data_IF_281905856061
#
_entry.id   IF_281905856061
#
_cell.length_a   1.000
_cell.length_b   1.000
_cell.length_c   1.000
_cell.angle_alpha   90.00
_cell.angle_beta   90.00
_cell.angle_gamma   90.00
#
_symmetry.space_group_name_H-M   'P 1'
#
loop_
_entity.id
_entity.type
_entity.pdbx_description
1 polymer ?
#
# COMPACT_ATOMS: atom_id res chain seq x y z
N UNK A 1 0.45 21.18 -4.80
CA UNK A 1 0.79 20.19 -6.11
C UNK A 1 1.60 18.87 -5.55
N UNK A 2 1.16 17.60 -6.09
CA UNK A 2 1.13 16.45 -5.53
C UNK A 2 2.27 16.11 -6.37
N UNK A 3 3.35 16.63 -6.48
CA UNK A 3 4.61 16.47 -7.10
C UNK A 3 5.75 16.13 -5.77
N UNK A 4 6.43 14.94 -5.39
CA UNK A 4 7.31 14.87 -4.52
C UNK A 4 8.71 14.23 -5.73
N UNK A 5 9.98 14.93 -4.85
CA UNK A 5 10.96 14.92 -5.90
C UNK A 5 12.11 14.56 -4.91
N UNK A 6 12.86 14.04 -5.35
CA UNK A 6 14.32 13.39 -4.87
C UNK A 6 15.32 13.36 -5.64
N UNK A 7 16.72 14.87 -6.23
CA UNK A 7 17.19 15.06 -6.74
C UNK A 7 18.64 13.77 -6.44
N UNK A 8 19.29 12.81 -7.59
CA UNK A 8 20.32 11.80 -6.89
C UNK A 8 21.55 12.39 -8.21
N UNK A 9 22.36 11.31 -7.79
CA UNK A 9 23.63 11.86 -9.11
C UNK A 9 24.22 10.47 -9.10
N UNK A 10 24.39 10.09 -10.45
CA UNK A 10 25.04 9.03 -11.19
C UNK A 10 24.09 7.61 -10.63
N UNK A 11 23.05 7.54 -10.79
CA UNK A 11 22.12 6.36 -10.46
C UNK A 11 21.01 6.62 -11.18
N UNK A 12 20.49 5.30 -12.04
CA UNK A 12 19.32 5.25 -12.56
C UNK A 12 18.13 6.33 -11.85
N UNK A 13 17.13 6.58 -13.11
CA UNK A 13 16.06 7.21 -12.15
C UNK A 13 14.71 6.53 -12.24
N UNK A 14 13.95 7.18 -11.53
CA UNK A 14 12.67 6.15 -11.30
C UNK A 14 11.46 7.12 -11.34
N UNK A 15 10.67 7.35 -11.95
CA UNK A 15 9.05 7.93 -11.75
C UNK A 15 8.15 6.79 -11.48
N UNK A 16 7.39 7.41 -10.45
CA UNK A 16 5.95 6.87 -10.41
C UNK A 16 4.45 7.55 -10.56
N UNK A 17 3.97 7.39 -11.12
CA UNK A 17 2.68 7.63 -11.46
C UNK A 17 1.84 7.19 -10.81
N UNK A 18 0.86 7.72 -9.86
CA UNK A 18 -0.40 7.19 -9.08
C UNK A 18 -1.24 7.75 -8.68
N UNK A 19 -2.46 7.08 -9.27
CA UNK A 19 -3.48 7.16 -9.56
C UNK A 19 -4.44 6.77 -8.64
N UNK A 20 -5.28 7.99 -7.43
CA UNK A 20 -6.50 7.67 -6.67
C UNK A 20 -7.60 6.80 -6.75
N UNK A 21 -7.12 5.92 -7.89
CA UNK A 21 -8.69 4.94 -7.96
C UNK A 21 -7.84 3.54 -8.42
N UNK A 22 -8.47 2.65 -7.38
CA UNK A 22 -8.57 1.45 -7.63
C UNK A 22 -9.82 0.38 -7.62
N UNK A 23 -9.56 -1.19 -7.26
CA UNK A 23 -10.93 -1.74 -7.29
C UNK A 23 -11.99 -0.99 -6.15
N UNK A 24 -11.91 -0.77 -5.58
CA UNK A 24 -12.30 -0.47 -4.46
C UNK A 24 -13.58 0.90 -5.43
N UNK A 25 -13.43 1.65 -6.59
CA UNK A 25 -14.19 2.28 -6.93
C UNK A 25 -14.90 1.82 -8.35
N UNK A 26 -15.40 0.50 -8.58
CA UNK A 26 -15.92 -0.32 -9.68
C UNK A 26 -17.28 -0.16 -8.71
N UNK A 27 -17.70 -0.28 -9.91
CA UNK A 27 -19.31 -0.84 -9.87
C UNK A 27 -19.58 -2.35 -9.83
N UNK A 28 -20.83 -3.43 -9.13
CA UNK A 28 -20.79 -4.38 -9.72
C UNK A 28 -20.47 -4.83 -10.42
N UNK A 29 -21.35 -4.14 -11.85
CA UNK A 29 -20.81 -4.16 -12.65
C UNK A 29 -19.41 -4.31 -13.83
N UNK A 30 -18.47 -3.51 -13.03
CA UNK A 30 -17.40 -3.26 -13.51
C UNK A 30 -16.32 -4.12 -12.77
N UNK A 31 -16.36 -4.93 -11.77
CA UNK A 31 -15.30 -5.83 -11.70
C UNK A 31 -14.54 -6.50 -12.20
N UNK A 32 -13.11 -6.26 -12.04
CA UNK A 32 -11.75 -5.88 -12.63
C UNK A 32 -11.86 -4.95 -13.79
N UNK A 33 -12.42 -4.37 -14.08
CA UNK A 33 -12.46 -2.66 -15.02
C UNK A 33 -11.02 -2.25 -14.88
N UNK A 34 -10.69 -2.02 -13.67
CA UNK A 34 -9.41 -1.13 -13.38
C UNK A 34 -8.13 -1.87 -13.38
N UNK A 35 -8.53 -3.33 -13.46
CA UNK A 35 -6.93 -4.15 -14.13
C UNK A 35 -6.91 -4.55 -15.02
N UNK A 36 -8.14 -4.55 -16.01
CA UNK A 36 -7.85 -4.51 -17.52
C UNK A 36 -7.71 -3.41 -18.01
N UNK A 37 -7.99 -2.32 -17.61
CA UNK A 37 -7.54 -0.94 -17.81
C UNK A 37 -6.06 -1.03 -18.06
N UNK A 38 -5.69 -0.88 -16.91
CA UNK A 38 -4.10 -0.71 -16.56
C UNK A 38 -3.31 -1.71 -17.68
N UNK A 39 -4.05 -3.37 -18.12
CA UNK A 39 -3.27 -4.03 -18.75
C UNK A 39 -3.42 -3.33 -20.46
N UNK A 40 -4.94 -2.59 -20.56
CA UNK A 40 -5.06 -1.93 -21.72
C UNK A 40 -4.04 -0.91 -22.14
N UNK A 41 -3.79 0.10 -20.97
CA UNK A 41 -3.00 0.94 -20.98
C UNK A 41 -1.38 0.49 -21.33
N UNK A 42 -1.01 -1.19 -20.47
CA UNK A 42 0.69 -1.62 -20.77
C UNK A 42 0.44 -1.34 -22.39
N UNK A 43 -0.11 -1.72 -23.11
CA UNK A 43 -0.08 -2.38 -24.46
C UNK A 43 -0.47 -1.03 -25.17
N UNK A 44 -0.85 -0.16 -24.69
CA UNK A 44 -0.74 1.24 -25.38
C UNK A 44 0.54 2.42 -25.24
N UNK A 45 1.51 1.93 -24.72
CA UNK A 45 2.47 2.64 -23.72
C UNK A 45 3.57 2.01 -25.19
N UNK A 46 4.42 3.41 -25.89
CA UNK A 46 5.03 3.51 -26.79
C UNK A 46 6.93 4.18 -25.74
N UNK A 47 6.98 3.29 -25.43
CA UNK A 47 8.21 3.37 -24.66
C UNK A 47 9.74 3.45 -25.33
N UNK A 48 10.73 4.28 -25.19
CA UNK A 48 11.92 4.37 -25.57
C UNK A 48 13.04 3.02 -24.56
N UNK A 49 14.18 2.50 -25.41
CA UNK A 49 14.90 1.40 -24.93
C UNK A 49 15.64 1.53 -23.70
N UNK A 50 15.89 2.97 -23.22
CA UNK A 50 16.29 2.71 -21.96
C UNK A 50 15.69 3.52 -20.74
N UNK A 51 13.96 2.54 -20.77
CA UNK A 51 12.94 3.02 -20.00
C UNK A 51 12.37 1.67 -19.80
N UNK A 52 11.89 0.93 -18.98
CA UNK A 52 11.34 -0.31 -18.74
C UNK A 52 9.77 0.29 -17.71
N UNK A 53 8.68 0.07 -17.71
CA UNK A 53 7.52 -0.03 -17.22
C UNK A 53 7.15 -0.94 -16.37
N UNK A 54 6.66 -0.72 -14.83
CA UNK A 54 5.66 -1.92 -14.43
C UNK A 54 4.57 -1.08 -14.24
N UNK A 55 3.26 -1.98 -14.25
CA UNK A 55 2.15 -1.05 -13.16
C UNK A 55 1.62 -2.05 -12.59
N UNK A 56 1.21 -1.71 -11.71
CA UNK A 56 0.13 -2.25 -9.86
C UNK A 56 -1.26 -1.61 -10.51
N UNK A 57 -1.87 -2.93 -10.29
CA UNK A 57 -3.41 -2.53 -9.71
C UNK A 57 -3.52 -2.82 -8.36
N UNK A 58 -4.09 -1.92 -7.70
CA UNK A 58 -4.65 -1.93 -6.09
C UNK A 58 -5.84 -1.78 -5.35
N UNK A 59 -6.49 -1.97 -4.19
CA UNK A 59 -7.43 -1.87 -3.92
C UNK A 59 -8.56 -0.27 -4.25
N UNK A 60 -7.24 0.70 -3.72
CA UNK A 60 -7.66 2.24 -4.01
C UNK A 60 -6.28 3.33 -4.81
N UNK A 61 -5.96 2.62 -5.66
CA UNK A 61 -4.92 3.11 -6.98
C UNK A 61 -4.51 2.42 -7.99
N UNK A 62 -3.86 2.62 -8.67
CA UNK A 62 -3.43 2.23 -9.69
C UNK A 62 -1.77 3.29 -10.12
N UNK A 63 -0.85 2.52 -10.01
CA UNK A 63 0.64 2.91 -10.20
C UNK A 63 1.70 2.08 -11.47
N UNK A 64 1.88 3.19 -11.96
CA UNK A 64 2.79 3.57 -13.53
C UNK A 64 4.63 3.42 -12.49
N UNK A 65 5.21 2.87 -12.69
CA UNK A 65 6.52 2.47 -11.91
C UNK A 65 7.37 3.07 -13.44
N UNK A 66 8.27 3.93 -13.67
CA UNK A 66 9.23 3.99 -14.98
C UNK A 66 10.39 4.17 -14.30
N UNK A 67 11.39 2.97 -14.40
CA UNK A 67 12.67 2.87 -14.37
C UNK A 67 13.81 3.78 -15.99
N UNK A 68 14.06 4.49 -15.85
CA UNK A 68 15.29 5.56 -17.01
C UNK A 68 16.60 4.66 -16.28
N UNK A 69 17.11 4.33 -17.46
CA UNK A 69 18.48 4.11 -17.28
C UNK A 69 19.62 5.00 -17.54
N UNK A 70 20.51 5.30 -16.59
CA UNK A 70 21.08 6.24 -16.96
C UNK A 70 22.16 6.62 -17.66
N UNK A 71 22.33 7.90 -17.98
CA UNK A 71 22.74 8.66 -19.19
C UNK A 71 21.27 8.85 -19.97
N UNK A 72 20.20 8.50 -20.27
CA UNK A 72 18.98 8.60 -20.66
C UNK A 72 19.17 9.99 -21.09
N UNK A 73 19.21 10.72 -22.11
CA UNK A 73 18.38 12.17 -22.71
C UNK A 73 17.04 12.41 -21.55
N UNK A 74 16.79 14.25 -21.98
CA UNK A 74 15.78 14.66 -21.15
C UNK A 74 14.43 14.02 -21.91
N UNK A 75 14.78 13.63 -22.94
CA UNK A 75 13.58 13.69 -24.35
C UNK A 75 12.36 12.16 -23.73
N UNK A 76 13.53 11.05 -22.96
CA UNK A 76 12.61 10.09 -22.50
C UNK A 76 11.50 10.87 -21.45
N UNK A 77 11.85 11.71 -20.64
CA UNK A 77 10.91 12.28 -19.47
C UNK A 77 9.70 13.07 -20.30
N UNK A 78 10.02 13.83 -21.48
CA UNK A 78 8.92 14.28 -22.78
C UNK A 78 7.94 12.87 -23.32
N UNK A 79 8.98 11.92 -23.06
CA UNK A 79 7.93 10.90 -23.79
C UNK A 79 7.01 10.13 -22.96
N UNK A 80 7.28 9.67 -21.73
CA UNK A 80 6.80 9.19 -20.51
C UNK A 80 5.14 10.45 -20.51
N UNK A 81 5.51 11.38 -19.99
CA UNK A 81 4.34 11.92 -20.17
C UNK A 81 3.65 11.98 -21.00
N UNK A 82 4.15 12.49 -22.48
CA UNK A 82 3.60 12.16 -23.53
C UNK A 82 2.33 10.88 -23.82
N UNK A 83 2.64 10.07 -23.48
CA UNK A 83 2.48 8.56 -23.08
C UNK A 83 1.20 8.71 -22.61
N UNK A 84 1.10 9.38 -21.02
CA UNK A 84 0.06 9.53 -20.60
C UNK A 84 -0.68 10.82 -20.77
N UNK A 85 -0.39 10.90 -21.26
CA UNK A 85 -1.36 12.50 -21.99
C UNK A 85 -2.44 11.67 -23.07
N UNK A 86 -1.30 11.26 -23.71
CA UNK A 86 -1.82 10.08 -25.51
C UNK A 86 -2.59 9.04 -24.87
N UNK A 87 -2.53 8.19 -24.00
CA UNK A 87 -3.25 7.08 -24.30
C UNK A 87 -4.87 7.11 -22.90
N UNK A 88 -4.47 8.30 -22.01
CA UNK A 88 -5.90 8.52 -21.59
C UNK A 88 -6.85 9.61 -22.45
N UNK A 89 -6.14 10.50 -23.14
CA UNK A 89 -7.25 12.17 -23.62
C UNK A 89 -7.31 11.84 -24.97
N UNK A 90 -6.02 11.08 -26.07
CA UNK A 90 -6.17 11.15 -27.26
C UNK A 90 -6.51 9.72 -28.37
N UNK A 91 -5.89 8.84 -27.79
CA UNK A 91 -5.32 7.41 -28.30
C UNK A 91 -6.82 6.70 -27.72
N UNK A 92 -7.82 5.74 -28.62
CA UNK A 92 -9.21 4.47 -28.01
C UNK A 92 -8.43 3.77 -28.05
N UNK A 93 -9.06 2.69 -27.22
CA UNK A 93 -8.73 1.39 -27.09
C UNK A 93 -9.15 0.82 -28.52
N UNK A 94 -7.89 0.08 -29.25
CA UNK A 94 -8.65 -0.75 -30.48
C UNK A 94 -9.02 -2.15 -29.95
N UNK A 95 -9.71 -2.75 -30.35
CA UNK A 95 -10.36 -4.52 -30.49
C UNK A 95 -9.14 -4.93 -30.27
N UNK A 96 -8.03 -4.81 -31.11
CA UNK A 96 -6.74 -5.63 -30.78
C UNK A 96 -6.21 -5.73 -29.60
N UNK A 97 -6.13 -4.37 -28.78
CA UNK A 97 -5.49 -4.23 -27.38
C UNK A 97 -6.31 -4.80 -26.52
N UNK A 98 -7.62 -4.48 -26.40
CA UNK A 98 -8.58 -4.72 -25.41
C UNK A 98 -8.34 -6.36 -25.40
N UNK A 99 -8.32 -6.93 -26.79
CA UNK A 99 -8.54 -8.33 -26.71
C UNK A 99 -7.69 -9.55 -26.19
N UNK A 100 -6.23 -8.43 -26.16
CA UNK A 100 -4.84 -8.93 -25.93
C UNK A 100 -4.65 -8.87 -24.22
N UNK A 101 -5.15 -7.47 -23.54
CA UNK A 101 -5.34 -7.37 -22.34
C UNK A 101 -6.09 -8.51 -21.75
N UNK A 102 -7.37 -8.44 -21.79
CA UNK A 102 -8.40 -9.36 -21.62
C UNK A 102 -7.35 -11.24 -21.40
N UNK A 103 -6.68 -11.52 -22.60
CA UNK A 103 -6.27 -12.73 -22.56
C UNK A 103 -5.12 -12.69 -21.34
N UNK A 104 -4.93 -11.80 -21.04
CA UNK A 104 -3.20 -11.45 -19.76
C UNK A 104 -4.22 -11.67 -18.87
N UNK A 105 -5.14 -11.04 -18.62
CA UNK A 105 -6.06 -11.07 -17.57
C UNK A 105 -6.80 -12.06 -16.96
N UNK A 106 -7.17 -12.55 -17.58
CA UNK A 106 -7.80 -14.15 -17.09
C UNK A 106 -6.72 -14.94 -17.07
N UNK A 107 -5.73 -15.30 -18.16
CA UNK A 107 -4.58 -16.15 -17.49
C UNK A 107 -4.02 -16.01 -16.49
N UNK A 108 -4.21 -14.43 -15.92
CA UNK A 108 -3.79 -14.35 -14.28
C UNK A 108 -5.02 -15.02 -13.26
N UNK A 109 -6.59 -14.93 -13.57
CA UNK A 109 -7.48 -15.23 -12.77
C UNK A 109 -7.08 -17.20 -13.11
N UNK A 110 -6.98 -17.27 -14.37
CA UNK A 110 -6.47 -18.62 -14.02
C UNK A 110 -5.51 -19.56 -13.39
N UNK A 111 -4.17 -18.78 -13.04
CA UNK A 111 -2.56 -18.89 -12.35
C UNK A 111 -3.18 -18.49 -10.88
N UNK A 112 -4.58 -18.08 -10.39
CA UNK A 112 -4.53 -17.54 -9.01
C UNK A 112 -5.58 -18.83 -8.70
N UNK A 113 -4.22 -18.96 -7.39
CA UNK A 113 -4.52 -19.97 -6.37
C UNK A 113 -5.11 -19.59 -5.28
N UNK A 114 -6.73 -19.15 -4.78
CA UNK A 114 -6.97 -18.55 -3.77
C UNK A 114 -6.15 -18.58 -2.36
N UNK A 115 -6.13 -20.35 -2.44
CA UNK A 115 -5.19 -21.11 -1.19
C UNK A 115 -4.12 -20.46 -0.48
N UNK A 116 -3.37 -20.08 -2.08
CA UNK A 116 -1.89 -19.57 -1.89
C UNK A 116 -1.47 -18.21 -1.43
N UNK A 117 -2.11 -17.30 -1.93
CA UNK A 117 -1.96 -15.73 -1.63
C UNK A 117 -3.11 -14.81 -0.39
N UNK A 118 -2.38 -14.22 0.44
CA UNK A 118 -3.12 -13.34 1.48
C UNK A 118 -4.59 -12.43 0.72
N UNK A 119 -4.26 -12.43 -0.62
CA UNK A 119 -5.63 -11.85 -1.04
C UNK A 119 -7.39 -12.73 -1.37
N UNK A 120 -6.83 -13.93 -0.87
CA UNK A 120 -8.24 -14.92 -0.73
C UNK A 120 -8.66 -14.47 0.68
N UNK A 121 -7.83 -14.57 1.52
CA UNK A 121 -8.05 -13.88 3.18
C UNK A 121 -8.60 -12.56 2.99
N UNK A 122 -8.25 -12.21 2.16
CA UNK A 122 -8.70 -9.93 2.37
C UNK A 122 -9.89 -9.97 1.48
N UNK A 123 -9.91 -11.19 0.11
CA UNK A 123 -11.42 -10.86 -0.18
C UNK A 123 -12.48 -11.63 0.43
N UNK A 124 -12.36 -12.73 1.58
CA UNK A 124 -13.63 -13.10 2.58
C UNK A 124 -13.46 -11.95 3.45
N UNK A 125 -12.49 -11.37 4.26
CA UNK A 125 -12.91 -10.06 4.76
C UNK A 125 -13.60 -9.09 4.09
N UNK A 126 -13.48 -8.63 3.01
CA UNK A 126 -14.02 -7.70 2.08
C UNK A 126 -15.49 -8.05 1.95
N UNK A 127 -15.47 -9.53 1.61
CA UNK A 127 -16.80 -10.37 1.38
C UNK A 127 -17.89 -10.47 2.35
N UNK A 128 -17.21 -10.62 3.71
CA UNK A 128 -18.18 -9.62 4.75
C UNK A 128 -18.80 -8.74 5.06
N UNK A 129 -18.07 -7.92 4.37
CA UNK A 129 -18.74 -6.04 4.06
C UNK A 129 -19.57 -6.07 3.24
N UNK A 130 -19.72 -7.03 2.12
CA UNK A 130 -20.40 -6.76 0.70
C UNK A 130 -19.06 -6.15 -0.11
N UNK A 131 -18.45 -6.15 0.30
CA UNK A 131 -16.87 -5.29 -0.86
C UNK A 131 -16.12 -6.66 -1.84
N UNK A 132 -17.09 -7.45 -2.84
CA UNK A 132 -16.10 -8.27 -3.18
C UNK A 132 -15.54 -7.72 -4.54
N UNK A 133 -14.49 -6.98 -4.54
CA UNK A 133 -13.78 -6.14 -5.00
C UNK A 133 -12.21 -6.59 -5.48
N UNK A 134 -11.66 -7.48 -5.60
CA UNK A 134 -10.72 -8.15 -5.70
C UNK A 134 -9.68 -6.90 -6.97
N UNK A 135 -8.63 -6.59 -6.69
CA UNK A 135 -7.73 -5.69 -8.27
C UNK A 135 -8.26 -6.78 -8.91
N UNK A 136 -7.85 -8.09 -9.06
CA UNK A 136 -7.76 -9.00 -10.21
C UNK A 136 -8.71 -9.01 -10.89
N UNK A 137 -10.38 -8.41 -10.33
CA UNK A 137 -11.50 -8.61 -10.85
C UNK A 137 -12.10 -9.98 -11.14
N UNK A 138 -13.10 -10.15 -11.63
CA UNK A 138 -14.52 -12.01 -11.85
C UNK A 138 -14.47 -11.90 -13.35
N UNK A 139 -14.09 -13.43 -13.81
CA UNK A 139 -13.94 -13.80 -15.12
C UNK A 139 -14.63 -13.37 -16.00
N UNK A 140 -16.10 -13.93 -15.66
CA UNK A 140 -17.02 -13.28 -16.08
C UNK A 140 -17.41 -11.77 -16.69
N UNK A 141 -17.17 -10.73 -15.87
CA UNK A 141 -16.82 -9.52 -16.10
C UNK A 141 -16.30 -9.25 -16.94
N UNK A 142 -14.97 -10.12 -16.95
CA UNK A 142 -13.85 -9.62 -18.08
C UNK A 142 -13.99 -10.30 -19.41
N UNK A 143 -15.12 -11.38 -19.37
CA UNK A 143 -15.02 -11.67 -20.80
C UNK A 143 -16.25 -11.29 -21.44
N UNK A 144 -16.87 -10.35 -20.72
CA UNK A 144 -18.27 -9.87 -21.16
C UNK A 144 -17.88 -8.12 -21.63
N UNK A 145 -16.88 -7.92 -21.11
CA UNK A 145 -16.98 -5.88 -21.42
C UNK A 145 -16.40 -5.71 -23.16
N UNK A 146 -17.35 -4.94 -23.55
CA UNK A 146 -16.77 -4.13 -24.34
C UNK A 146 -15.92 -3.07 -24.99
N UNK A 147 -15.76 -2.75 -26.21
CA UNK A 147 -15.16 -1.37 -26.14
C UNK A 147 -15.57 -0.34 -25.80
N UNK A 148 -16.86 -0.35 -25.72
CA UNK A 148 -17.50 0.94 -25.45
C UNK A 148 -17.68 1.33 -24.05
N UNK A 149 -17.37 -0.22 -23.40
CA UNK A 149 -17.69 0.03 -21.70
C UNK A 149 -16.41 0.00 -21.07
N UNK A 150 -15.38 -0.41 -21.27
CA UNK A 150 -14.05 -0.21 -21.28
C UNK A 150 -13.25 1.64 -21.71
N UNK A 151 -13.76 2.06 -22.84
CA UNK A 151 -13.46 3.31 -23.44
C UNK A 151 -14.46 4.37 -22.18
N UNK A 152 -15.68 4.07 -21.78
CA UNK A 152 -16.51 4.87 -21.11
C UNK A 152 -15.92 4.41 -19.63
N UNK A 153 -15.47 3.35 -19.12
CA UNK A 153 -14.34 3.51 -17.96
C UNK A 153 -13.28 4.26 -17.63
N UNK A 154 -11.90 4.30 -18.81
CA UNK A 154 -11.39 5.03 -18.73
C UNK A 154 -11.17 6.37 -19.11
N UNK A 155 -12.73 6.70 -19.52
CA UNK A 155 -13.11 8.08 -19.43
C UNK A 155 -13.20 8.82 -18.26
N UNK A 156 -14.48 7.75 -17.56
CA UNK A 156 -14.47 7.68 -15.78
C UNK A 156 -13.30 7.88 -14.86
N UNK A 157 -12.23 6.65 -15.22
CA UNK A 157 -11.21 7.19 -14.55
C UNK A 157 -10.48 8.34 -14.65
N UNK A 158 -10.34 8.86 -15.52
CA UNK A 158 -9.65 9.38 -15.89
C UNK A 158 -9.81 10.81 -15.35
N UNK A 159 -11.53 11.11 -15.68
CA UNK A 159 -12.50 12.40 -15.32
C UNK A 159 -12.39 12.49 -13.22
N UNK A 160 -12.14 11.47 -12.61
CA UNK A 160 -12.37 10.98 -11.31
C UNK A 160 -10.66 10.75 -10.28
N UNK A 161 -10.09 10.74 -11.59
CA UNK A 161 -8.70 10.34 -10.37
C UNK A 161 -7.92 11.68 -10.26
N UNK A 162 -6.87 11.75 -9.26
CA UNK A 162 -6.05 12.80 -8.58
C UNK A 162 -4.46 11.93 -9.08
N UNK A 163 -3.77 12.55 -9.28
CA UNK A 163 -2.47 12.61 -9.49
C UNK A 163 -1.31 12.51 -8.61
N UNK A 164 -0.50 11.27 -7.61
CA UNK A 164 0.97 11.80 -7.24
C UNK A 164 2.20 11.14 -7.96
N UNK A 165 2.99 12.23 -8.03
CA UNK A 165 4.15 12.08 -8.56
C UNK A 165 5.28 11.96 -7.85
N UNK A 166 5.91 10.60 -7.72
CA UNK A 166 6.80 10.26 -7.21
C UNK A 166 8.71 10.22 -8.55
N UNK A 167 8.86 11.55 -7.83
CA UNK A 167 10.28 11.23 -9.20
C UNK A 167 11.85 10.99 -8.20
N UNK A 168 12.71 10.42 -8.95
CA UNK A 168 13.84 10.44 -8.05
C UNK A 168 14.40 10.25 -9.22
N UNK A 169 15.60 11.46 -9.50
CA UNK A 169 15.96 11.92 -11.05
C UNK A 169 17.12 12.60 -10.54
N UNK A 170 18.23 12.54 -11.82
CA UNK A 170 19.23 13.37 -11.67
C UNK A 170 19.04 14.84 -12.31
N UNK A 171 17.91 14.82 -13.17
CA UNK A 171 17.29 16.68 -13.84
C UNK A 171 16.69 17.27 -12.29
N UNK A 172 17.07 18.46 -12.80
CA UNK A 172 17.04 19.46 -11.52
C UNK A 172 14.95 19.76 -11.59
N UNK A 173 14.74 19.95 -10.54
CA UNK A 173 13.24 20.13 -10.57
C UNK A 173 12.37 21.24 -11.56
N UNK A 174 12.86 22.10 -11.86
CA UNK A 174 12.52 22.77 -12.48
C UNK A 174 12.27 22.58 -13.92
N UNK A 175 13.09 21.89 -14.53
CA UNK A 175 13.28 21.11 -15.89
C UNK A 175 12.53 20.47 -15.78
N UNK A 176 12.42 19.09 -14.49
CA UNK A 176 11.46 17.86 -14.64
C UNK A 176 10.22 18.63 -14.82
N UNK A 177 9.48 19.47 -13.94
CA UNK A 177 7.90 19.77 -14.00
C UNK A 177 7.59 20.63 -15.15
N UNK A 178 9.01 21.16 -15.86
CA UNK A 178 8.55 21.81 -17.27
C UNK A 178 8.18 20.57 -17.97
N UNK A 179 8.74 19.38 -18.09
CA UNK A 179 8.26 18.21 -19.38
C UNK A 179 6.58 17.65 -18.81
N UNK A 180 6.50 18.13 -17.85
CA UNK A 180 5.21 17.57 -17.37
C UNK A 180 3.69 18.70 -18.30
N UNK A 181 2.85 17.84 -18.74
CA UNK A 181 1.88 18.35 -19.93
C UNK A 181 0.47 19.41 -18.76
N UNK A 182 -0.29 19.95 -19.14
CA UNK A 182 -0.55 21.10 -17.61
C UNK A 182 -1.88 19.97 -17.25
N UNK A 183 -2.38 19.30 -18.26
CA UNK A 183 -3.62 18.39 -17.79
C UNK A 183 -2.79 17.21 -16.92
N UNK A 184 -2.40 16.81 -16.83
CA UNK A 184 -1.71 16.09 -15.67
C UNK A 184 -1.19 16.45 -14.03
N UNK A 185 -0.70 18.35 -14.67
CA UNK A 185 -0.41 19.49 -13.45
C UNK A 185 -1.39 19.24 -13.06
N UNK A 186 -2.74 19.82 -13.91
CA UNK A 186 -3.78 19.96 -12.80
C UNK A 186 -4.60 18.86 -12.01
N UNK A 187 -4.54 17.38 -12.34
CA UNK A 187 -4.79 16.44 -11.26
C UNK A 187 -3.57 16.22 -10.30
N UNK A 188 -2.13 16.84 -10.43
CA UNK A 188 -1.65 16.85 -9.26
C UNK A 188 -1.86 18.68 -8.23
N UNK A 189 -2.58 19.37 -9.12
CA UNK A 189 -2.85 20.32 -8.03
C UNK A 189 -4.60 20.31 -7.06
N UNK A 190 -5.42 19.44 -7.95
CA UNK A 190 -6.36 19.38 -7.03
C UNK A 190 -6.68 19.04 -5.66
N UNK A 191 -7.43 19.51 -4.61
CA UNK A 191 -7.26 19.31 -2.80
C UNK A 191 -7.80 17.89 -3.22
N UNK A 192 -7.33 17.36 -1.50
CA UNK A 192 -7.40 16.14 -1.23
C UNK A 192 -9.01 16.30 -0.83
N UNK A 193 -9.92 15.42 -1.56
CA UNK A 193 -11.00 14.96 -1.09
C UNK A 193 -11.04 14.16 -0.09
N UNK A 194 -11.73 14.50 0.89
CA UNK A 194 -11.38 13.28 1.88
C UNK A 194 -11.78 11.26 1.71
N UNK A 195 -10.70 10.93 2.39
CA UNK A 195 -11.08 9.56 1.37
C UNK A 195 -12.53 9.04 1.80
N UNK A 196 -12.19 8.20 0.69
CA UNK A 196 -13.60 7.23 -0.10
C UNK A 196 -14.06 6.67 1.58
N UNK A 197 -15.18 7.14 1.90
CA UNK A 197 -15.96 6.34 3.57
C UNK A 197 -16.47 5.27 2.62
N UNK A 198 -15.91 4.08 2.98
CA UNK A 198 -16.98 2.87 3.69
C UNK A 198 -17.77 2.91 4.30
N UNK A 199 -19.45 3.37 3.72
CA UNK A 199 -20.42 3.19 4.67
C UNK A 199 -20.69 1.50 5.27
N UNK A 200 -21.09 1.86 6.70
CA UNK A 200 -20.95 0.77 7.58
C UNK A 200 -19.75 0.10 7.98
N UNK A 201 -20.26 -0.51 9.71
CA UNK A 201 -19.35 -1.26 10.32
C UNK A 201 -18.98 -2.18 9.85
N UNK A 202 -17.70 -2.84 8.95
CA UNK A 202 -17.30 -4.43 8.66
C UNK A 202 -17.27 -4.84 10.49
N UNK A 203 -18.51 -5.79 10.69
CA UNK A 203 -18.24 -6.47 11.78
C UNK A 203 -17.83 -8.08 11.02
N UNK A 204 -16.54 -8.23 11.33
CA UNK A 204 -16.43 -9.59 10.87
C UNK A 204 -15.83 -10.56 12.40
N UNK A 205 -17.16 -11.10 12.36
CA UNK A 205 -16.73 -12.60 13.22
C UNK A 205 -16.59 -13.98 12.97
N UNK A 206 -15.15 -14.23 12.85
CA UNK A 206 -14.22 -15.11 11.79
C UNK A 206 -13.22 -15.77 12.16
N UNK A 207 -14.06 -17.01 13.31
CA UNK A 207 -12.56 -17.47 13.91
C UNK A 207 -12.66 -19.12 13.15
N UNK A 208 -11.81 -18.64 12.07
CA UNK A 208 -11.83 -20.45 11.75
C UNK A 208 -9.97 -20.50 11.60
N UNK A 209 -10.17 -21.93 12.71
CA UNK A 209 -8.55 -22.15 12.96
C UNK A 209 -8.23 -23.57 12.25
N UNK A 210 -7.12 -23.59 11.40
CA UNK A 210 -6.53 -24.62 10.14
C UNK A 210 -5.19 -24.48 11.29
N UNK A 211 -5.01 -25.73 11.52
CA UNK A 211 -3.49 -26.38 11.94
C UNK A 211 -2.98 -27.07 11.17
N UNK A 212 -1.77 -26.77 10.16
CA UNK A 212 -0.70 -27.50 10.26
C UNK A 212 0.79 -26.60 9.75
N UNK A 213 2.20 -27.23 10.33
CA UNK A 213 2.59 -26.25 10.48
C UNK A 213 3.79 -24.96 11.06
N UNK A 214 3.53 -24.48 11.91
CA UNK A 214 4.73 -24.33 12.66
C UNK A 214 4.34 -22.33 12.26
N UNK A 215 3.25 -22.04 11.13
CA UNK A 215 3.28 -20.73 11.23
C UNK A 215 1.46 -20.23 11.60
N UNK A 216 1.46 -19.15 12.22
CA UNK A 216 0.34 -18.19 12.63
C UNK A 216 0.06 -16.88 11.76
N UNK A 217 -0.81 -16.69 11.17
CA UNK A 217 -0.89 -15.54 10.86
C UNK A 217 -2.07 -15.12 11.25
N UNK A 218 -2.38 -13.38 11.73
CA UNK A 218 -3.33 -13.14 12.16
C UNK A 218 -3.85 -11.86 11.66
N UNK A 219 -4.65 -11.45 10.89
CA UNK A 219 -5.35 -10.39 10.40
C UNK A 219 -6.17 -9.78 11.55
N UNK A 220 -5.61 -8.30 11.33
CA UNK A 220 -6.59 -7.49 12.40
C UNK A 220 -6.96 -6.65 11.92
N UNK A 221 -8.43 -6.11 11.37
CA UNK A 221 -9.08 -5.08 11.17
C UNK A 221 -9.05 -4.00 12.25
N UNK A 222 -8.37 -2.39 11.63
CA UNK A 222 -8.69 -1.39 12.84
C UNK A 222 -8.94 0.07 12.06
N UNK A 223 -9.44 0.49 12.89
CA UNK A 223 -9.49 2.23 12.61
C UNK A 223 -8.42 2.87 13.60
N UNK A 224 -7.33 3.45 13.20
CA UNK A 224 -6.65 4.21 13.57
C UNK A 224 -6.16 5.60 12.73
N UNK A 225 -6.40 6.69 13.16
CA UNK A 225 -6.32 7.23 12.23
C UNK A 225 -5.20 8.24 13.09
N UNK A 226 -3.86 8.14 12.00
CA UNK A 226 -2.49 8.92 11.92
C UNK A 226 -2.32 10.25 11.30
N UNK A 227 -3.25 11.78 12.41
CA UNK A 227 -3.27 12.68 11.45
C UNK A 227 -2.30 13.72 12.10
N UNK A 228 -1.14 13.26 12.74
CA UNK A 228 -0.17 14.19 13.37
C UNK A 228 0.80 13.12 13.90
N UNK A 229 2.06 13.80 14.03
CA UNK A 229 3.46 13.21 14.00
C UNK A 229 3.30 12.77 15.97
N UNK A 230 2.66 12.90 16.69
CA UNK A 230 2.53 12.07 17.86
C UNK A 230 2.17 10.30 17.58
N UNK A 231 0.21 10.50 17.15
CA UNK A 231 0.22 9.44 16.53
C UNK A 231 0.99 8.57 15.76
N UNK A 232 1.48 9.19 14.47
CA UNK A 232 2.27 8.20 13.81
C UNK A 232 3.81 7.72 15.12
N UNK A 233 4.13 8.50 15.32
CA UNK A 233 5.66 7.75 16.72
C UNK A 233 4.63 7.17 17.56
N UNK A 234 3.95 7.08 17.68
CA UNK A 234 2.85 5.69 18.81
C UNK A 234 2.97 5.11 18.00
N UNK A 235 1.94 4.60 16.56
CA UNK A 235 2.03 3.40 16.11
C UNK A 235 3.38 3.07 15.86
N UNK A 236 4.71 3.92 15.55
CA UNK A 236 5.79 3.34 14.83
C UNK A 236 6.50 2.59 15.92
N UNK A 237 6.41 3.41 17.59
CA UNK A 237 6.54 2.66 18.76
C UNK A 237 5.84 1.39 19.35
N UNK A 238 4.81 1.19 19.34
CA UNK A 238 4.02 0.21 19.14
C UNK A 238 4.11 -1.04 18.56
N UNK A 239 4.19 -0.94 17.28
CA UNK A 239 5.08 -2.04 16.45
C UNK A 239 6.24 -2.59 16.68
N UNK A 240 6.87 -1.58 16.73
CA UNK A 240 8.78 -2.14 17.66
C UNK A 240 8.25 -2.78 19.02
N UNK A 241 7.40 -1.86 20.00
CA UNK A 241 7.36 -3.06 21.19
C UNK A 241 6.40 -4.66 20.87
N UNK A 242 5.76 -4.50 20.27
CA UNK A 242 4.92 -6.00 19.57
C UNK A 242 5.82 -7.02 19.44
N UNK A 243 6.83 -6.22 18.33
CA UNK A 243 7.72 -6.93 17.53
C UNK A 243 8.66 -7.88 18.71
N UNK A 244 9.32 -6.92 19.32
CA UNK A 244 10.18 -7.19 20.75
C UNK A 244 9.76 -8.19 21.80
N UNK A 245 8.80 -7.64 21.98
CA UNK A 245 7.88 -8.52 23.27
C UNK A 245 7.38 -10.01 22.82
N UNK A 246 7.06 -10.08 21.52
CA UNK A 246 6.67 -11.46 20.99
C UNK A 246 8.11 -12.27 20.50
N UNK A 247 8.88 -11.68 20.15
CA UNK A 247 10.23 -12.93 19.71
C UNK A 247 10.95 -12.94 21.33
N UNK A 248 10.35 -12.24 22.14
CA UNK A 248 11.19 -12.95 23.52
C UNK A 248 10.59 -14.07 23.91
N UNK A 249 9.55 -14.36 23.34
CA UNK A 249 8.39 -15.70 23.61
C UNK A 249 9.51 -17.23 23.46
N UNK A 250 9.55 -17.72 23.99
CA UNK A 250 10.35 -18.97 23.93
C UNK A 250 10.21 -19.99 22.62
N UNK A 251 8.60 -19.77 22.49
CA UNK A 251 8.12 -20.99 21.61
C UNK A 251 8.20 -20.28 20.35
N UNK A 252 8.44 -18.83 19.86
CA UNK A 252 8.39 -17.86 18.52
C UNK A 252 10.01 -18.20 18.24
N UNK A 253 10.18 -18.49 16.43
CA UNK A 253 10.99 -18.32 16.10
C UNK A 253 11.44 -16.91 15.32
N UNK A 254 10.10 -16.42 14.90
CA UNK A 254 10.09 -14.90 14.31
C UNK A 254 8.98 -14.30 14.22
N UNK A 255 8.86 -13.70 14.02
CA UNK A 255 7.62 -12.65 13.72
C UNK A 255 7.46 -11.30 12.82
N UNK A 256 6.81 -10.99 11.76
CA UNK A 256 6.70 -10.34 10.78
C UNK A 256 5.28 -9.06 11.04
N UNK A 257 5.67 -8.00 11.57
CA UNK A 257 4.50 -7.35 10.98
C UNK A 257 4.48 -6.45 10.28
N UNK A 258 2.87 -6.05 9.15
CA UNK A 258 2.97 -5.28 8.45
C UNK A 258 1.81 -4.62 8.13
N UNK A 259 1.27 -3.82 7.83
CA UNK A 259 0.37 -2.81 7.71
C UNK A 259 -0.55 -2.60 6.09
N UNK A 260 -0.95 -2.86 6.23
CA UNK A 260 -1.64 -2.29 4.96
C UNK A 260 -3.35 -1.57 5.14
N UNK A 261 -3.67 -0.76 3.96
CA UNK A 261 -4.55 -0.19 3.91
C UNK A 261 -5.83 -0.34 3.18
N UNK A 262 -7.01 -0.01 3.11
CA UNK A 262 -8.22 -0.40 2.99
C UNK A 262 -8.74 0.49 2.09
N UNK A 263 -8.45 1.93 2.80
CA UNK A 263 -9.53 2.79 3.08
C UNK A 263 -8.06 4.08 3.55
N UNK A 264 -8.76 5.42 3.74
CA UNK A 264 -8.31 6.32 4.91
C UNK A 264 -8.04 5.73 6.17
N UNK A 265 -9.84 5.75 6.48
CA UNK A 265 -9.89 4.75 7.81
C UNK A 265 -9.93 3.80 8.37
N UNK A 266 -9.56 2.89 6.93
CA UNK A 266 -9.90 1.78 7.59
C UNK A 266 -8.47 0.68 7.02
N UNK A 267 -7.64 0.24 8.09
CA UNK A 267 -6.41 -0.87 8.01
C UNK A 267 -6.63 -1.58 8.64
N UNK A 268 -5.16 -3.13 8.02
CA UNK A 268 -5.34 -4.04 8.55
C UNK A 268 -3.98 -3.86 9.09
N UNK A 269 -3.55 -5.22 10.59
CA UNK A 269 -2.39 -5.40 10.44
C UNK A 269 -2.37 -7.08 10.49
N UNK A 270 -1.36 -7.63 9.85
CA UNK A 270 -1.37 -8.63 9.62
C UNK A 270 0.20 -9.11 10.27
N UNK A 271 -0.19 -9.94 11.60
CA UNK A 271 1.34 -10.63 12.08
C UNK A 271 1.14 -11.88 12.02
N UNK A 272 2.65 -12.01 10.99
CA UNK A 272 3.33 -13.39 10.69
C UNK A 272 3.92 -14.10 12.13
N UNK A 273 3.54 -15.32 12.37
CA UNK A 273 3.98 -15.64 13.76
C UNK A 273 4.95 -16.96 13.06
N UNK A 274 6.03 -17.53 13.23
CA UNK A 274 6.51 -18.56 13.04
C UNK A 274 7.04 -19.04 14.43
N UNK A 275 6.34 -20.36 14.76
CA UNK A 275 6.91 -21.36 15.92
C UNK A 275 7.97 -22.16 15.87
N UNK A 276 8.31 -22.91 17.08
CA UNK A 276 9.55 -23.61 17.26
C UNK A 276 8.66 -24.65 16.67
N UNK A 277 9.45 -26.31 16.43
CA UNK A 277 8.91 -27.63 16.35
C UNK A 277 8.25 -27.75 17.40
N UNK A 278 7.39 -28.66 16.89
CA UNK A 278 6.16 -29.26 18.53
C UNK A 278 5.64 -28.39 19.31
N UNK A 279 5.58 -26.74 18.81
CA UNK A 279 4.52 -26.02 19.44
C UNK A 279 3.37 -26.14 18.93
N UNK A 280 1.98 -26.59 19.20
CA UNK A 280 0.80 -26.23 18.76
C UNK A 280 -0.33 -25.37 19.32
N UNK A 281 0.50 -24.25 20.05
CA UNK A 281 -0.19 -23.28 21.11
C UNK A 281 -0.45 -22.00 19.56
N UNK A 282 -2.39 -21.94 19.51
CA UNK A 282 -2.51 -21.05 18.84
C UNK A 282 -2.78 -20.04 20.09
N UNK A 283 -2.13 -18.72 19.62
CA UNK A 283 -2.35 -17.40 19.93
C UNK A 283 -4.17 -16.77 19.53
N UNK A 284 -4.95 -16.66 20.18
CA UNK A 284 -5.68 -15.77 19.98
C UNK A 284 -4.91 -13.99 20.06
N UNK A 285 -6.43 -13.04 19.51
CA UNK A 285 -5.64 -11.55 19.28
C UNK A 285 -5.77 -11.55 21.41
N UNK A 286 -6.48 -11.51 21.79
CA UNK A 286 -6.34 -11.22 23.61
C UNK A 286 -5.93 -11.68 23.96
N UNK A 287 -5.39 -13.06 24.25
CA UNK A 287 -4.41 -13.92 24.87
C UNK A 287 -2.92 -12.64 24.33
N UNK A 288 -2.77 -12.50 22.62
CA UNK A 288 -1.76 -12.34 22.52
C UNK A 288 -1.60 -10.46 22.77
N UNK A 289 -2.47 -9.42 22.88
CA UNK A 289 -2.40 -8.25 23.29
C UNK A 289 -2.24 -8.52 25.01
N UNK A 290 -2.53 -9.41 25.57
CA UNK A 290 -2.48 -9.62 27.28
C UNK A 290 -1.14 -10.05 27.18
N UNK A 291 -0.60 -10.94 26.73
CA UNK A 291 0.78 -11.19 27.02
C UNK A 291 2.01 -9.36 26.52
N UNK A 292 1.22 -8.87 25.50
CA UNK A 292 2.22 -8.17 25.77
C UNK A 292 1.70 -6.67 26.35
N UNK A 293 0.64 -6.26 27.28
CA UNK A 293 0.37 -5.66 27.81
C UNK A 293 0.81 -5.81 29.51
N UNK A 294 1.20 -7.05 29.62
CA UNK A 294 1.94 -8.10 31.07
C UNK A 294 3.48 -7.52 30.84
N UNK A 295 3.84 -7.40 29.79
CA UNK A 295 5.41 -7.19 29.88
C UNK A 295 6.11 -5.88 29.80
N UNK A 296 4.84 -4.75 28.93
CA UNK A 296 5.11 -3.75 29.10
C UNK A 296 5.03 -3.00 30.43
N UNK A 297 6.45 -2.23 29.89
CA UNK A 297 7.10 -1.06 31.15
C UNK A 297 7.50 -0.35 30.96
N UNK A 298 7.92 0.90 32.03
CA UNK A 298 8.77 2.04 31.31
C UNK A 298 10.31 1.77 31.11
N UNK A 299 11.01 0.36 31.58
CA UNK A 299 12.28 -0.41 30.89
C UNK A 299 12.41 -0.46 29.43
N UNK A 300 11.25 -1.10 29.15
CA UNK A 300 11.32 -1.76 27.66
C UNK A 300 10.92 -0.78 26.47
N UNK A 301 9.57 0.34 26.96
CA UNK A 301 9.28 1.38 26.54
C UNK A 301 10.78 2.10 26.61
N UNK A 302 11.52 2.66 27.20
CA UNK A 302 12.44 3.70 26.95
C UNK A 302 13.80 2.99 26.01
N UNK A 303 13.47 1.96 26.04
CA UNK A 303 14.49 1.01 25.59
C UNK A 303 14.23 0.81 24.04
N UNK A 304 12.68 1.06 23.39
CA UNK A 304 12.81 1.33 21.92
C UNK A 304 12.45 2.57 21.72
N UNK A 305 12.07 3.34 22.67
CA UNK A 305 12.51 5.14 22.47
C UNK A 305 13.86 5.16 21.62
N UNK A 306 14.53 4.98 22.49
CA UNK A 306 15.53 4.95 22.12
C UNK A 306 16.22 4.55 20.74
N UNK A 307 15.86 3.30 20.86
CA UNK A 307 16.10 2.56 18.98
C UNK A 307 16.08 3.62 18.21
N UNK A 308 14.64 3.41 18.22
CA UNK A 308 13.75 4.68 17.13
C UNK A 308 14.01 6.23 17.32
N UNK A 309 14.84 6.81 17.64
CA UNK A 309 15.23 7.50 18.10
C UNK A 309 17.08 7.32 17.08
N UNK A 310 17.57 6.42 17.67
CA UNK A 310 18.51 5.98 16.79
C UNK A 310 18.86 6.09 15.15
N UNK A 311 17.30 5.28 14.78
CA UNK A 311 16.84 5.28 13.52
C UNK A 311 16.85 6.95 12.50
N UNK A 312 16.06 7.93 13.99
CA UNK A 312 15.71 8.84 13.45
C UNK A 312 17.07 10.26 12.94
N UNK A 313 17.85 9.68 13.97
CA UNK A 313 19.24 10.24 13.43
C UNK A 313 20.03 9.95 12.40
N UNK A 314 20.04 8.94 12.53
CA UNK A 314 20.74 8.08 10.94
C UNK A 314 20.02 9.06 9.74
N UNK A 315 18.74 8.87 9.74
CA UNK A 315 17.86 9.65 8.51
C UNK A 315 18.49 11.48 8.65
N UNK A 316 18.43 11.95 9.72
CA UNK A 316 19.24 12.72 9.63
C UNK A 316 20.58 13.28 8.94
N UNK A 317 21.17 12.22 9.42
CA UNK A 317 22.68 12.41 9.13
C UNK A 317 23.02 12.29 7.19
N UNK A 318 22.13 11.18 6.48
CA UNK A 318 22.47 10.42 5.60
C UNK A 318 21.07 10.41 4.41
N UNK A 319 19.74 11.21 4.70
CA UNK A 319 18.79 11.96 4.22
C UNK A 319 17.70 10.25 4.19
N UNK A 320 16.34 10.20 3.75
CA UNK A 320 15.71 9.22 3.51
C UNK A 320 15.89 8.48 2.93
N UNK A 321 15.59 7.31 2.70
CA UNK A 321 15.78 6.33 1.69
C UNK A 321 14.80 6.53 0.66
N UNK A 322 15.13 6.27 -0.88
CA UNK A 322 14.19 6.06 -1.62
C UNK A 322 12.87 5.17 -1.38
N UNK A 323 12.89 3.78 -0.72
CA UNK A 323 11.62 3.21 -0.75
C UNK A 323 10.76 4.00 0.64
N UNK A 324 11.65 4.39 1.14
CA UNK A 324 10.88 5.60 2.32
C UNK A 324 10.60 6.56 2.31
N UNK A 325 10.45 7.25 1.61
CA UNK A 325 10.39 8.50 0.57
C UNK A 325 9.20 8.01 -0.46
N UNK A 326 9.03 7.32 -0.95
CA UNK A 326 7.54 6.69 -1.82
C UNK A 326 6.68 6.02 -0.75
N UNK A 327 6.98 5.53 0.10
CA UNK A 327 6.02 4.82 0.95
C UNK A 327 4.97 5.74 1.96
N UNK A 328 6.06 6.94 1.96
CA UNK A 328 5.09 7.93 3.15
C UNK A 328 4.71 8.63 2.63
N UNK A 329 5.13 9.27 1.11
CA UNK A 329 4.52 9.93 0.50
C UNK A 329 3.03 9.42 0.23
N UNK A 330 3.20 8.36 -0.31
CA UNK A 330 2.25 7.89 -1.27
C UNK A 330 0.50 7.35 0.07
N UNK A 331 1.27 7.05 0.97
CA UNK A 331 0.48 7.03 2.65
C UNK A 331 -0.18 8.29 2.94
N UNK A 332 0.67 9.97 2.58
CA UNK A 332 -0.08 11.17 2.75
C UNK A 332 -1.37 11.07 1.63
N UNK A 333 -0.48 10.78 0.39
CA UNK A 333 -1.44 10.74 -0.76
C UNK A 333 -2.49 10.46 -0.61
N UNK A 334 -2.82 9.13 -0.20
CA UNK A 334 -3.88 7.85 -0.70
C UNK A 334 -5.04 8.26 0.36
N UNK A 335 -4.14 8.45 1.89
CA UNK A 335 -5.10 7.88 3.19
C UNK A 335 -4.76 9.50 3.90
N UNK A 336 -4.04 10.51 3.34
CA UNK A 336 -3.87 11.90 4.37
C UNK A 336 -3.38 11.31 5.22
N UNK A 337 -2.39 10.28 6.10
CA UNK A 337 -1.49 10.16 6.79
C UNK A 337 -0.50 11.50 7.36
N UNK A 338 -0.45 11.46 8.24
CA UNK A 338 0.83 12.54 8.78
C UNK A 338 2.19 11.90 7.92
N UNK A 339 2.92 12.60 7.32
CA UNK A 339 4.41 12.22 7.08
C UNK A 339 5.06 12.92 7.44
N UNK A 340 5.99 11.97 8.10
CA UNK A 340 6.71 11.95 9.38
C UNK A 340 8.02 13.24 8.64
N UNK A 341 8.63 12.76 7.52
CA UNK A 341 10.00 13.25 6.87
C UNK A 341 9.05 14.43 6.43
N UNK A 342 7.88 14.90 6.01
CA UNK A 342 7.80 16.27 5.61
C UNK A 342 8.21 17.43 6.86
N UNK A 343 8.94 18.48 6.10
CA UNK A 343 9.55 19.09 7.39
C UNK A 343 10.33 18.02 8.58
N UNK A 344 10.83 16.96 8.19
CA UNK A 344 11.85 16.41 9.23
C UNK A 344 13.19 17.55 9.77
N UNK A 345 12.30 16.88 11.39
CA UNK A 345 13.24 17.71 12.43
C UNK A 345 13.48 16.50 13.57
N UNK A 346 14.69 15.78 13.72
CA UNK A 346 15.27 15.20 14.50
C UNK A 346 14.89 15.43 15.94
N UNK A 347 15.30 16.78 16.35
CA UNK A 347 14.89 17.42 17.41
C UNK A 347 13.24 17.72 17.97
N UNK A 348 12.39 17.37 16.97
CA UNK A 348 11.17 17.63 16.94
C UNK A 348 10.30 16.40 17.47
N UNK A 349 10.97 15.16 16.51
CA UNK A 349 10.80 13.97 17.20
C UNK A 349 10.91 13.48 18.49
N UNK A 350 12.32 13.88 18.36
CA UNK A 350 12.62 13.57 20.04
C UNK A 350 11.88 13.91 21.20
N UNK A 351 11.65 15.46 21.54
CA UNK A 351 10.69 16.05 21.97
C UNK A 351 9.12 15.47 21.81
N UNK A 352 8.41 15.08 21.11
CA UNK A 352 7.10 14.24 20.97
C UNK A 352 7.32 13.30 22.17
N UNK A 353 8.52 11.96 21.13
CA UNK A 353 9.12 10.80 21.75
C UNK A 353 9.02 10.65 22.98
N UNK A 354 9.76 11.89 24.04
CA UNK A 354 9.89 11.87 25.65
C UNK A 354 8.27 12.20 26.03
N UNK A 355 7.30 12.81 25.37
CA UNK A 355 5.90 12.99 25.83
C UNK A 355 5.14 11.50 25.78
N UNK A 356 5.79 10.74 25.03
CA UNK A 356 4.71 9.28 24.99
C UNK A 356 5.14 8.45 25.96
N UNK A 357 4.04 7.95 26.89
CA UNK A 357 4.12 6.98 28.01
C UNK A 357 3.23 5.37 27.63
N UNK A 358 2.77 4.89 28.70
CA UNK A 358 2.79 3.85 28.30
C UNK A 358 1.18 3.64 28.51
N UNK A 359 0.77 4.99 28.71
CA UNK A 359 -0.77 4.79 28.27
C UNK A 359 -1.12 5.25 27.11
N UNK A 360 -0.43 5.92 26.21
CA UNK A 360 -0.73 6.31 24.77
C UNK A 360 -0.43 4.48 24.19
N UNK A 361 0.27 3.74 24.25
CA UNK A 361 0.60 2.55 23.85
C UNK A 361 -0.51 1.69 24.39
N UNK A 362 -1.31 1.34 25.37
CA UNK A 362 -1.75 0.64 25.55
C UNK A 362 -3.46 1.11 25.04
N UNK A 363 -3.58 2.46 24.72
CA UNK A 363 -4.67 2.60 24.15
C UNK A 363 -4.43 2.18 22.78
N UNK A 364 -3.56 1.95 22.17
CA UNK A 364 -3.25 1.50 20.79
C UNK A 364 -3.54 0.22 21.01
N UNK A 365 -3.04 -0.91 22.42
CA UNK A 365 -3.22 -2.25 21.67
C UNK A 365 -4.53 -2.27 22.10
N UNK A 366 -5.41 -1.29 22.87
CA UNK A 366 -6.56 -1.62 23.18
C UNK A 366 -7.53 -1.61 21.84
N UNK A 367 -7.19 -0.71 20.73
CA UNK A 367 -7.69 -0.69 19.26
C UNK A 367 -7.68 -1.75 18.59
N UNK A 368 -6.01 -2.47 19.09
CA UNK A 368 -6.12 -3.60 17.93
C UNK A 368 -6.97 -4.72 18.68
N UNK A 369 -7.13 -5.27 20.11
CA UNK A 369 -8.06 -5.76 20.59
C UNK A 369 -9.58 -6.19 20.61
N UNK A 370 -10.14 -4.71 20.00
CA UNK A 370 -11.28 -4.50 20.14
C UNK A 370 -11.50 -4.52 18.52
N UNK A 371 -10.52 -5.36 18.01
CA UNK A 371 -11.09 -5.54 16.60
C UNK A 371 -11.10 -6.62 16.40
N UNK A 372 -12.34 -6.62 15.03
CA UNK A 372 -12.43 -8.21 14.22
C UNK A 372 -11.40 -8.98 13.92
N UNK A 373 -10.99 -9.99 14.94
CA UNK A 373 -10.04 -10.97 13.96
C UNK A 373 -9.99 -11.94 13.22
N UNK A 374 -9.34 -12.25 12.10
CA UNK A 374 -9.06 -13.39 11.56
C UNK A 374 -7.50 -14.19 11.81
N UNK A 375 -7.74 -15.43 12.33
CA UNK A 375 -6.65 -16.15 12.08
C UNK A 375 -6.97 -16.93 11.39
N UNK A 376 -5.16 -17.25 10.42
CA UNK A 376 -5.15 -18.12 9.67
C UNK A 376 -3.78 -18.71 10.30
N UNK A 377 -4.06 -20.24 9.89
CA UNK A 377 -2.72 -20.99 9.80
C UNK A 377 -2.76 -21.51 8.65
N UNK A 378 -1.22 -21.46 7.73
CA UNK A 378 -1.20 -21.65 6.35
C UNK A 378 -0.46 -23.01 6.46
N UNK A 379 -1.05 -24.21 6.17
CA UNK A 379 -0.58 -24.98 5.76
C UNK A 379 0.35 -25.30 4.56
N UNK A 380 1.67 -25.73 4.81
CA UNK A 380 2.69 -25.49 3.45
C UNK A 380 2.93 -27.21 3.54
N UNK A 381 2.03 -27.67 2.42
CA UNK A 381 2.43 -28.59 1.64
C UNK A 381 3.84 -28.96 1.30
N UNK A 382 4.28 -30.31 2.21
CA UNK A 382 5.63 -30.79 2.15
C UNK A 382 5.73 -31.07 0.27
N UNK A 383 6.28 -30.23 -0.45
CA UNK A 383 7.21 -31.04 -1.68
C UNK A 383 8.44 -31.97 -1.32
#
# INVERSE_FOLDING_TARGET
>A
MNINYIKTQGSDSNISIIFNRGSVNELKEEYGYTHLLEHCLLEMFRLEKDCTLQAYTEFDHVEFDFLIFQNSGDDIYINIFDNIKRIFIEEHITEAVLRQAKKEVLNEIKKFNPRKKMTSEFSEIISAGNVKRIPLGEKASIENVSIEKIEAFKKKFWDNCKILLLAVTEIDYASFVSFIPNVIKEKCEQERNAGFSIGNEITCNYNKVFIKNMKQKIVCLYKYEVRDIKNKLVQILSDKLIEDIILGEKQIVNIEISYKYITYSLRYIVIDIEFKEGYNSIFNIVEFVEIIKKRLNNSILEKIKNEIKYYFKQYQRNGITIPMFRLYNKQEFLYGEYNIFNGFSYEKIKKIMELINLENVSEYLSIIEKTSVISFIEEIENR
#
